data_IF_615247350102
#
_entry.id   IF_615247350102
#
_cell.length_a   1.000
_cell.length_b   1.000
_cell.length_c   1.000
_cell.angle_alpha   90.00
_cell.angle_beta   90.00
_cell.angle_gamma   90.00
#
_symmetry.space_group_name_H-M   'P 1'
#
loop_
_entity.id
_entity.type
_entity.pdbx_description
1 polymer ?
#
# COMPACT_ATOMS: atom_id res chain seq x y z
N UNK A 1 23.01 -35.51 -44.81
CA UNK A 1 23.43 -34.11 -44.94
C UNK A 1 22.38 -33.44 -43.66
N UNK A 2 22.55 -33.25 -42.46
CA UNK A 2 22.10 -32.85 -41.17
C UNK A 2 21.91 -31.42 -41.71
N UNK A 3 20.61 -30.77 -41.56
CA UNK A 3 20.49 -29.13 -41.05
C UNK A 3 20.40 -28.89 -39.95
N UNK A 4 21.61 -28.53 -39.34
CA UNK A 4 21.18 -27.99 -37.81
C UNK A 4 20.58 -26.53 -37.93
N UNK A 5 19.32 -26.62 -37.13
CA UNK A 5 18.18 -25.68 -36.75
C UNK A 5 19.39 -24.91 -35.15
N UNK A 6 19.06 -24.04 -35.74
CA UNK A 6 20.08 -22.76 -34.76
C UNK A 6 19.01 -22.31 -34.14
N UNK A 7 18.34 -22.77 -33.07
CA UNK A 7 17.10 -22.01 -32.44
C UNK A 7 17.82 -20.69 -31.51
N UNK A 8 17.87 -19.85 -32.13
CA UNK A 8 18.14 -18.58 -31.72
C UNK A 8 16.65 -17.74 -31.38
N UNK A 9 15.88 -18.64 -30.62
CA UNK A 9 14.61 -17.86 -30.06
C UNK A 9 14.97 -16.62 -29.28
N UNK A 10 15.20 -15.59 -29.88
CA UNK A 10 14.81 -14.36 -29.38
C UNK A 10 14.08 -14.07 -28.46
N UNK A 11 13.66 -14.53 -26.94
CA UNK A 11 12.30 -13.89 -26.46
C UNK A 11 12.37 -12.22 -25.96
N UNK A 12 11.82 -11.58 -26.68
CA UNK A 12 11.10 -10.41 -26.42
C UNK A 12 10.32 -9.88 -25.57
N UNK A 13 10.85 -10.25 -23.76
CA UNK A 13 9.69 -9.74 -23.18
C UNK A 13 9.80 -8.10 -22.72
N UNK A 14 8.34 -7.88 -23.20
CA UNK A 14 8.47 -6.44 -22.82
C UNK A 14 7.61 -6.42 -21.01
N UNK A 15 8.73 -5.72 -20.43
CA UNK A 15 8.19 -6.11 -18.86
C UNK A 15 7.49 -4.53 -18.92
N UNK A 16 6.31 -4.32 -18.78
CA UNK A 16 5.69 -3.18 -18.31
C UNK A 16 5.40 -3.16 -16.59
N UNK A 17 6.13 -2.70 -16.30
CA UNK A 17 6.09 -1.61 -15.00
C UNK A 17 5.14 -0.86 -14.55
N UNK A 18 3.99 -1.51 -13.52
CA UNK A 18 3.37 -0.34 -13.27
C UNK A 18 2.89 -0.20 -11.61
N UNK A 19 2.84 0.97 -10.74
CA UNK A 19 2.59 1.06 -9.42
C UNK A 19 1.75 0.23 -8.81
N UNK A 20 1.38 -0.27 -8.05
CA UNK A 20 -0.25 -0.48 -7.33
C UNK A 20 -0.96 0.55 -7.49
N UNK A 21 -2.40 0.86 -8.24
CA UNK A 21 -2.93 1.77 -7.97
C UNK A 21 -3.99 1.14 -6.16
N UNK A 22 -3.69 1.38 -5.43
CA UNK A 22 -5.06 1.78 -4.37
C UNK A 22 -6.16 2.02 -4.78
N UNK A 23 -6.88 0.93 -5.01
CA UNK A 23 -8.54 1.63 -5.64
C UNK A 23 -8.73 1.97 -4.50
N UNK A 24 -8.88 3.63 -4.93
CA UNK A 24 -9.73 4.52 -3.54
C UNK A 24 -11.30 3.70 -2.97
N UNK A 25 -11.23 2.54 -2.82
CA UNK A 25 -12.22 2.61 -1.79
C UNK A 25 -12.22 2.89 -0.74
N UNK A 26 -12.54 4.34 -0.32
CA UNK A 26 -12.67 5.70 0.60
C UNK A 26 -11.97 5.16 1.85
N UNK A 27 -11.37 5.47 2.43
CA UNK A 27 -10.91 5.17 3.56
C UNK A 27 -11.42 6.25 4.34
N UNK A 28 -12.94 6.12 4.60
CA UNK A 28 -13.63 7.15 5.14
C UNK A 28 -13.20 7.26 6.58
N UNK A 29 -13.73 8.64 7.12
CA UNK A 29 -13.37 8.95 8.55
C UNK A 29 -14.16 7.70 9.55
N UNK A 30 -13.51 7.05 10.26
CA UNK A 30 -13.65 6.52 11.53
C UNK A 30 -13.76 6.79 12.78
N UNK A 31 -15.29 6.59 13.08
CA UNK A 31 -16.01 6.65 14.70
C UNK A 31 -15.65 4.80 15.21
N UNK A 32 -15.04 5.16 16.21
CA UNK A 32 -15.06 4.42 17.22
C UNK A 32 -14.83 4.65 18.98
N UNK A 33 -15.23 3.47 19.51
CA UNK A 33 -15.42 3.22 20.52
C UNK A 33 -14.34 3.27 21.73
N UNK A 34 -14.46 4.22 22.69
CA UNK A 34 -13.54 4.27 23.91
C UNK A 34 -13.25 2.25 24.20
N UNK A 35 -11.53 2.30 24.52
CA UNK A 35 -11.51 0.34 24.73
C UNK A 35 -12.10 -0.49 23.94
N UNK A 36 -12.42 -0.13 22.82
CA UNK A 36 -12.84 -0.68 21.30
C UNK A 36 -11.26 -1.54 20.54
N UNK A 37 -11.67 -1.84 19.52
CA UNK A 37 -10.37 -2.25 18.63
C UNK A 37 -10.75 -1.55 17.28
N UNK A 38 -9.98 -0.86 16.87
CA UNK A 38 -10.30 -0.37 15.38
C UNK A 38 -9.39 -0.95 14.30
N UNK A 39 -10.22 -1.53 12.89
CA UNK A 39 -9.11 -2.44 12.03
C UNK A 39 -9.18 -1.52 10.84
N UNK A 40 -8.50 -1.27 10.33
CA UNK A 40 -8.11 -0.11 8.94
C UNK A 40 -7.63 -0.93 7.94
N UNK A 41 -8.32 -1.31 6.97
CA UNK A 41 -7.78 -2.36 6.01
C UNK A 41 -6.92 -1.67 4.51
N UNK A 42 -6.25 -1.48 3.86
CA UNK A 42 -5.46 -0.59 3.06
C UNK A 42 -6.08 -1.71 1.89
N UNK A 43 -7.02 -1.03 1.10
CA UNK A 43 -7.67 -1.88 -0.37
C UNK A 43 -6.61 -1.23 -1.20
N UNK A 44 -5.45 -2.63 -2.12
CA UNK A 44 -4.43 -1.95 -3.23
C UNK A 44 -4.72 -3.18 -3.95
N UNK A 45 -3.88 -2.58 -5.44
CA UNK A 45 -4.43 -3.86 -6.37
C UNK A 45 -3.03 -4.32 -6.76
N UNK A 46 -2.07 -5.38 -6.53
CA UNK A 46 -0.67 -5.53 -6.91
C UNK A 46 -0.25 -4.92 -8.61
N UNK A 47 1.19 -3.96 -8.04
CA UNK A 47 1.80 -3.45 -9.18
C UNK A 47 2.34 -4.88 -9.65
N UNK A 48 3.46 -4.02 -10.67
CA UNK A 48 4.64 -4.87 -11.48
C UNK A 48 5.71 -4.43 -10.95
N UNK A 49 6.70 -4.54 -10.38
CA UNK A 49 6.42 -6.05 -9.96
C UNK A 49 5.61 -6.00 -8.59
N UNK A 50 5.66 -7.64 -8.25
CA UNK A 50 4.42 -8.18 -6.99
C UNK A 50 4.66 -7.34 -5.67
N UNK A 51 6.09 -7.39 -5.28
CA UNK A 51 6.47 -6.74 -4.09
C UNK A 51 6.01 -5.22 -3.71
N UNK A 52 5.11 -5.42 -2.71
CA UNK A 52 4.09 -4.29 -2.73
C UNK A 52 4.67 -3.71 -1.11
N UNK A 53 4.66 -2.82 -0.28
CA UNK A 53 5.05 -2.15 0.71
C UNK A 53 4.26 -1.19 1.34
N UNK A 54 3.44 -1.08 2.52
CA UNK A 54 2.78 -0.61 3.00
C UNK A 54 3.13 0.39 4.13
N UNK A 55 2.79 1.67 4.43
CA UNK A 55 3.42 1.95 6.08
C UNK A 55 2.24 3.00 6.51
N UNK A 56 2.15 3.07 6.89
CA UNK A 56 0.57 3.13 8.23
C UNK A 56 1.53 4.31 8.99
N UNK A 57 1.17 5.76 9.05
CA UNK A 57 1.24 6.78 9.44
C UNK A 57 0.06 7.97 10.84
N UNK A 58 0.64 7.98 12.33
CA UNK A 58 -0.59 8.47 12.64
C UNK A 58 0.18 9.97 12.92
N UNK A 59 -0.74 11.15 12.46
CA UNK A 59 0.12 12.50 12.61
C UNK A 59 0.67 12.78 11.02
N UNK A 60 1.77 13.55 11.65
CA UNK A 60 2.74 14.06 10.16
C UNK A 60 4.00 12.87 9.72
N UNK A 61 4.04 12.43 11.01
CA UNK A 61 5.71 11.60 10.50
C UNK A 61 5.47 10.17 11.61
N UNK A 62 4.56 9.98 12.34
CA UNK A 62 4.90 9.16 12.73
C UNK A 62 4.84 7.24 12.72
N UNK A 63 5.62 6.58 12.19
CA UNK A 63 5.06 5.52 11.48
C UNK A 63 4.65 4.35 13.06
N UNK A 64 3.43 3.66 12.25
CA UNK A 64 2.73 3.10 13.92
C UNK A 64 2.41 1.34 12.88
N UNK A 65 2.63 1.17 11.28
CA UNK A 65 2.44 0.08 10.94
C UNK A 65 3.25 -0.33 9.55
N UNK A 66 3.17 -1.55 9.24
CA UNK A 66 3.87 -1.82 7.36
C UNK A 66 3.16 -2.53 7.08
N UNK A 67 1.95 -3.43 7.89
CA UNK A 67 1.40 -4.63 6.89
C UNK A 67 0.08 -3.84 6.29
N UNK A 68 -0.79 -4.18 5.48
CA UNK A 68 -1.64 -3.80 4.90
C UNK A 68 -2.83 -3.63 5.60
N UNK A 69 -3.08 -4.21 6.76
CA UNK A 69 -3.89 -3.73 7.92
C UNK A 69 -3.12 -3.44 9.17
N UNK A 70 -3.82 -2.00 9.46
CA UNK A 70 -3.52 -1.82 10.51
C UNK A 70 -4.65 -2.34 12.14
N UNK A 71 -4.45 -2.72 12.72
CA UNK A 71 -5.17 -2.94 14.00
C UNK A 71 -4.61 -1.77 15.29
N UNK A 72 -5.63 -1.44 16.12
CA UNK A 72 -5.66 -0.59 16.87
C UNK A 72 -6.77 -0.91 18.45
N UNK A 73 -5.73 -1.85 19.24
CA UNK A 73 -6.52 -2.55 20.21
C UNK A 73 -6.71 -1.42 21.61
N UNK A 74 -7.58 -1.70 22.33
CA UNK A 74 -7.72 -0.52 23.77
C UNK A 74 -7.68 0.78 22.92
N UNK A 75 -8.76 1.60 22.14
CA UNK A 75 -8.41 2.79 21.70
C UNK A 75 -8.77 3.37 22.64
N UNK A 76 -7.96 4.66 22.51
CA UNK A 76 -7.81 5.59 24.15
C UNK A 76 -7.94 7.05 22.93
N UNK A 77 -8.14 8.24 24.03
CA UNK A 77 -8.75 9.51 23.11
C UNK A 77 -7.36 10.18 22.71
N UNK A 78 -6.34 9.15 22.95
CA UNK A 78 -4.70 9.53 22.36
C UNK A 78 -4.55 9.18 21.30
N UNK A 79 -5.41 8.23 20.47
CA UNK A 79 -5.59 7.47 19.52
C UNK A 79 -6.48 8.48 18.45
N UNK A 80 -7.46 9.63 18.54
CA UNK A 80 -7.94 10.23 18.11
C UNK A 80 -6.76 11.35 16.87
N UNK A 81 -7.26 11.49 15.68
CA UNK A 81 -6.48 12.38 14.67
C UNK A 81 -6.13 11.79 13.26
N UNK A 82 -5.38 12.38 12.64
CA UNK A 82 -5.24 12.27 11.28
C UNK A 82 -4.45 11.09 11.17
N UNK A 83 -4.89 10.00 10.00
CA UNK A 83 -4.22 8.89 9.91
C UNK A 83 -3.65 8.47 8.68
N UNK A 84 -2.38 8.45 8.44
CA UNK A 84 -1.94 8.61 6.51
C UNK A 84 -1.60 6.91 6.18
N UNK A 85 -1.96 6.60 4.92
CA UNK A 85 -1.21 5.18 4.76
C UNK A 85 -0.25 5.19 3.28
N UNK A 86 0.56 4.72 3.34
CA UNK A 86 1.49 4.80 1.67
C UNK A 86 1.63 3.39 1.55
N UNK A 87 1.50 3.33 0.21
CA UNK A 87 1.52 2.13 -0.69
C UNK A 87 2.45 2.23 -2.03
N UNK A 88 3.01 1.45 -1.99
CA UNK A 88 4.72 1.76 -2.82
C UNK A 88 5.32 0.15 -3.33
N UNK A 89 5.81 0.31 -4.72
CA UNK A 89 6.13 -1.59 -4.82
C UNK A 89 7.73 -1.28 -5.33
N UNK A 90 8.69 -1.98 -5.40
CA UNK A 90 10.09 -2.46 -5.47
C UNK A 90 10.32 -2.67 -7.08
N UNK A 91 10.46 -0.81 -7.97
CA UNK A 91 11.16 -1.02 -9.08
C UNK A 91 12.19 -1.40 -9.40
N UNK A 92 12.41 -2.15 -10.22
CA UNK A 92 13.56 -2.90 -11.46
C UNK A 92 13.91 -1.79 -12.01
N UNK A 93 15.27 -0.67 -11.90
CA UNK A 93 15.58 0.60 -12.23
C UNK A 93 16.19 0.03 -13.89
N UNK A 94 14.91 0.13 -14.97
CA UNK A 94 15.51 0.80 -16.35
C UNK A 94 15.50 2.10 -16.56
N UNK A 95 15.42 2.95 -15.74
CA UNK A 95 15.72 4.20 -15.48
C UNK A 95 14.32 5.04 -15.95
N UNK A 96 13.61 4.74 -16.65
CA UNK A 96 12.61 6.09 -17.49
C UNK A 96 11.02 5.93 -16.68
N UNK A 97 10.94 5.32 -15.50
CA UNK A 97 9.45 5.69 -15.16
C UNK A 97 9.65 6.21 -13.62
N UNK A 98 8.58 7.30 -13.42
CA UNK A 98 8.81 7.80 -12.37
C UNK A 98 8.17 7.16 -11.21
N UNK A 99 8.29 6.55 -9.74
CA UNK A 99 7.92 6.06 -8.77
C UNK A 99 6.97 7.20 -8.31
N UNK A 100 5.39 6.54 -8.81
CA UNK A 100 4.34 7.05 -8.05
C UNK A 100 3.83 6.66 -6.49
N UNK A 101 3.65 6.87 -5.86
CA UNK A 101 3.76 6.21 -4.19
C UNK A 101 2.15 6.93 -3.68
N UNK A 102 1.44 5.74 -3.59
CA UNK A 102 -0.44 6.12 -3.76
C UNK A 102 0.06 6.71 -1.87
N UNK A 103 -0.94 7.60 -1.66
CA UNK A 103 -1.43 7.87 -0.31
C UNK A 103 -2.16 8.55 -0.17
N UNK A 104 -2.54 8.30 1.21
CA UNK A 104 -4.96 8.50 1.58
C UNK A 104 -4.85 9.21 2.68
N UNK A 105 -5.25 9.93 3.24
CA UNK A 105 -4.99 10.62 4.25
C UNK A 105 -6.88 10.47 5.08
N UNK A 106 -6.96 10.22 6.31
CA UNK A 106 -8.51 9.49 6.83
C UNK A 106 -8.31 10.19 8.56
N UNK A 107 -9.79 10.49 9.13
CA UNK A 107 -9.53 10.99 10.68
C UNK A 107 -10.09 9.94 11.54
N UNK A 108 -9.52 9.84 12.40
CA UNK A 108 -10.31 8.74 13.15
C UNK A 108 -10.70 9.61 14.80
N UNK A 109 -12.39 9.52 14.86
CA UNK A 109 -12.60 10.24 15.71
C UNK A 109 -13.32 9.16 16.99
N UNK A 110 -13.00 9.36 18.46
CA UNK A 110 -12.72 8.57 19.29
C UNK A 110 -13.87 8.84 20.10
N UNK A 111 -15.06 7.98 20.27
CA UNK A 111 -16.15 8.33 21.47
C UNK A 111 -16.17 7.95 22.59
N UNK A 112 -17.16 8.32 23.55
CA UNK A 112 -17.33 7.38 24.77
C UNK A 112 -18.47 6.29 24.45
N UNK A 113 -18.38 5.74 25.52
CA UNK A 113 -19.78 4.51 25.11
C UNK A 113 -20.38 4.95 26.02
#
# INVERSE_FOLDING_TARGET
MHFLLNDNCYKISINLVFSAPAYALFVGNYTVLLNTTLSVTCPFTPGNPPETRFTWFHGNTSTIGSQQNLSLSSVKYSNEGYYKYRVNNTMDPTGCATQEAYTETFYVDVQCK
#
